data_IF_513960074554
#
_entry.id   IF_513960074554
#
_cell.length_a   1.000
_cell.length_b   1.000
_cell.length_c   1.000
_cell.angle_alpha   90.00
_cell.angle_beta   90.00
_cell.angle_gamma   90.00
#
_symmetry.space_group_name_H-M   'P 1'
#
loop_
_entity.id
_entity.type
_entity.pdbx_description
1 polymer ?
#
# COMPACT_ATOMS: atom_id res chain seq x y z
N UNK A 1 -32.84 18.95 6.66
CA UNK A 1 -32.99 17.38 7.19
C UNK A 1 -31.06 16.91 7.33
N UNK A 2 -30.68 17.51 6.28
CA UNK A 2 -29.21 16.71 5.91
C UNK A 2 -28.34 17.13 7.52
N UNK A 3 -28.02 18.32 8.04
CA UNK A 3 -27.49 18.52 9.15
C UNK A 3 -27.86 17.07 10.79
N UNK A 4 -28.93 16.77 10.91
CA UNK A 4 -29.10 15.94 11.73
C UNK A 4 -28.56 14.57 11.70
N UNK A 5 -28.59 14.35 10.29
CA UNK A 5 -28.50 12.98 10.06
C UNK A 5 -26.47 12.76 9.78
N UNK A 6 -25.76 13.68 9.73
CA UNK A 6 -24.82 14.10 9.74
C UNK A 6 -24.33 14.09 11.50
N UNK A 7 -24.90 14.80 11.98
CA UNK A 7 -24.67 15.03 13.77
C UNK A 7 -24.73 13.84 14.06
N UNK A 8 -25.50 12.85 14.28
CA UNK A 8 -25.92 11.24 14.27
C UNK A 8 -24.53 10.88 13.99
N UNK A 9 -24.10 11.04 12.60
CA UNK A 9 -23.08 9.83 11.91
C UNK A 9 -22.06 10.46 12.95
N UNK A 10 -21.28 11.68 13.08
CA UNK A 10 -20.31 12.34 14.12
C UNK A 10 -20.40 11.38 15.69
N UNK A 11 -21.62 11.78 16.01
CA UNK A 11 -21.66 11.19 17.42
C UNK A 11 -21.51 9.83 17.65
N UNK A 12 -22.14 8.71 16.47
CA UNK A 12 -21.82 7.39 16.51
C UNK A 12 -20.27 7.20 16.55
N UNK A 13 -19.53 8.38 15.56
CA UNK A 13 -17.95 8.11 15.57
C UNK A 13 -17.63 8.28 17.06
N UNK A 14 -17.91 9.32 17.52
CA UNK A 14 -17.14 10.01 18.66
C UNK A 14 -17.84 8.71 20.00
N UNK A 15 -18.65 8.15 19.70
CA UNK A 15 -19.01 7.14 20.94
C UNK A 15 -18.30 6.27 21.07
N UNK A 16 -17.75 5.32 19.48
CA UNK A 16 -16.75 4.45 19.33
C UNK A 16 -15.33 4.89 19.18
N UNK A 17 -15.56 6.44 19.44
CA UNK A 17 -13.97 6.79 19.99
C UNK A 17 -13.56 6.86 21.30
N UNK A 18 -14.56 6.99 21.90
CA UNK A 18 -14.86 7.13 23.37
C UNK A 18 -14.44 5.96 24.06
N UNK A 19 -15.29 5.16 22.94
CA UNK A 19 -15.24 3.82 23.90
C UNK A 19 -13.86 3.09 24.04
N UNK A 20 -13.30 3.11 22.38
CA UNK A 20 -11.75 2.73 22.39
C UNK A 20 -10.92 3.21 23.22
N UNK A 21 -10.74 4.61 23.86
CA UNK A 21 -9.67 5.77 24.41
C UNK A 21 -10.37 5.32 25.50
N UNK A 22 -10.95 4.87 26.57
CA UNK A 22 -11.82 3.97 27.74
C UNK A 22 -10.62 3.10 27.62
N UNK A 23 -10.64 1.80 26.52
CA UNK A 23 -10.18 1.29 26.45
C UNK A 23 -8.43 1.08 27.18
N UNK A 24 -8.18 2.21 26.09
CA UNK A 24 -7.00 2.26 26.14
C UNK A 24 -6.18 3.21 27.29
N UNK A 25 -6.91 4.18 27.99
CA UNK A 25 -6.58 4.90 29.30
C UNK A 25 -6.51 3.57 30.53
N UNK A 26 -7.16 2.83 30.50
CA UNK A 26 -7.75 2.09 31.23
C UNK A 26 -5.88 0.84 31.07
N UNK A 27 -5.51 0.69 30.18
CA UNK A 27 -4.50 0.05 29.62
C UNK A 27 -3.34 0.42 28.34
N UNK A 28 -2.35 1.29 28.52
CA UNK A 28 -1.78 2.29 27.86
C UNK A 28 -1.02 1.13 26.46
N UNK A 29 -0.56 -0.44 26.70
CA UNK A 29 0.03 -0.75 25.84
C UNK A 29 -0.65 -1.75 25.31
N UNK A 30 -2.23 -1.53 25.68
CA UNK A 30 -2.94 -1.94 24.20
C UNK A 30 -3.28 -1.44 22.91
N UNK A 31 -3.09 -1.91 21.85
CA UNK A 31 -3.11 -1.64 20.59
C UNK A 31 -4.59 -0.43 20.10
N UNK A 32 -3.81 0.06 19.25
CA UNK A 32 -5.29 0.74 18.99
C UNK A 32 -6.00 -0.41 17.95
N UNK A 33 -5.37 -0.83 17.13
CA UNK A 33 -5.84 -2.14 16.51
C UNK A 33 -5.26 -3.45 16.44
N UNK A 34 -5.90 -4.71 16.53
CA UNK A 34 -5.68 -5.67 17.22
C UNK A 34 -5.15 -6.47 15.58
N UNK A 35 -3.58 -7.44 15.34
CA UNK A 35 -3.66 -7.71 13.61
C UNK A 35 -4.87 -8.67 14.09
N UNK A 36 -5.72 -8.36 13.16
CA UNK A 36 -6.74 -8.86 12.59
C UNK A 36 -6.82 -9.09 10.95
N UNK A 37 -6.08 -8.39 10.95
CA UNK A 37 -5.90 -8.71 9.58
C UNK A 37 -4.55 -7.68 8.44
N UNK A 38 -4.76 -7.15 6.62
CA UNK A 38 -4.16 -6.25 6.32
C UNK A 38 -4.56 -5.75 5.10
N UNK A 39 -4.21 -4.75 5.31
CA UNK A 39 -4.91 -3.68 3.83
C UNK A 39 -6.35 -2.94 4.58
N UNK A 40 -6.52 -1.89 3.69
CA UNK A 40 -7.52 -1.16 3.89
C UNK A 40 -8.90 -1.76 3.71
N UNK A 41 -9.89 -0.97 4.63
CA UNK A 41 -11.45 -0.89 4.62
C UNK A 41 -11.80 -1.28 2.79
N UNK A 42 -12.66 -1.88 2.92
CA UNK A 42 -13.12 -1.99 1.16
C UNK A 42 -14.64 -2.30 1.23
N UNK A 43 -14.97 -1.63 0.06
CA UNK A 43 -16.86 -2.59 -0.10
C UNK A 43 -16.79 -3.70 -0.96
N UNK A 44 -18.04 -4.16 -1.16
CA UNK A 44 -17.79 -5.70 -2.00
C UNK A 44 -17.25 -6.01 -2.93
N UNK A 45 -17.18 -4.53 -3.55
CA UNK A 45 -16.65 -4.38 -4.85
C UNK A 45 -15.52 -4.02 -5.07
N UNK A 46 -14.70 -4.06 -4.09
CA UNK A 46 -12.79 -3.64 -4.02
C UNK A 46 -12.51 -2.47 -3.99
N UNK A 47 -13.33 -1.84 -3.93
CA UNK A 47 -13.02 -0.37 -3.74
C UNK A 47 -13.21 0.59 -2.34
N UNK A 48 -11.33 0.46 -2.11
CA UNK A 48 -11.32 1.11 -0.91
C UNK A 48 -11.95 2.81 -0.15
N UNK A 49 -12.27 2.32 0.78
CA UNK A 49 -12.63 3.65 1.98
C UNK A 49 -11.10 4.49 2.25
N UNK A 50 -11.54 5.58 1.86
CA UNK A 50 -10.06 6.64 2.20
C UNK A 50 -10.84 7.63 3.64
N UNK A 51 -9.77 7.78 4.21
CA UNK A 51 -9.66 9.34 5.04
C UNK A 51 -10.33 8.57 6.57
N UNK A 52 -11.56 9.41 6.85
CA UNK A 52 -12.62 9.33 8.15
C UNK A 52 -12.98 8.19 8.01
N UNK A 53 -13.51 7.37 7.03
CA UNK A 53 -14.33 6.34 6.91
C UNK A 53 -13.07 5.14 7.37
N UNK A 54 -11.70 5.08 6.77
CA UNK A 54 -11.12 3.78 7.28
C UNK A 54 -10.69 3.96 8.51
N UNK A 55 -10.62 4.53 9.39
CA UNK A 55 -10.24 4.75 10.36
C UNK A 55 -11.35 4.21 11.32
N UNK A 56 -12.98 4.99 10.98
CA UNK A 56 -13.85 4.43 11.40
C UNK A 56 -13.93 3.18 11.41
N UNK A 57 -13.93 2.75 10.12
CA UNK A 57 -14.37 0.95 9.85
C UNK A 57 -13.89 0.41 10.55
N UNK A 58 -12.12 0.17 10.73
CA UNK A 58 -10.86 -0.38 11.58
C UNK A 58 -11.35 -0.61 12.73
N UNK A 59 -11.75 0.95 13.71
CA UNK A 59 -12.34 0.50 14.88
C UNK A 59 -13.51 -0.52 14.75
N UNK A 60 -14.77 0.15 14.06
CA UNK A 60 -15.81 -0.88 14.01
C UNK A 60 -15.23 -2.22 14.17
N UNK A 61 -14.69 -2.95 13.01
CA UNK A 61 -14.09 -4.29 13.34
C UNK A 61 -13.66 -4.74 13.96
N UNK A 62 -12.84 -3.97 14.96
CA UNK A 62 -11.60 -3.96 16.49
C UNK A 62 -13.33 -4.34 17.42
N UNK A 63 -13.85 -3.72 17.40
CA UNK A 63 -15.35 -3.04 18.66
C UNK A 63 -15.90 -4.75 18.49
N UNK A 64 -16.16 -5.05 17.22
CA UNK A 64 -17.53 -6.00 16.56
C UNK A 64 -16.50 -7.07 16.89
N UNK A 65 -14.94 -7.55 16.60
CA UNK A 65 -14.39 -8.75 16.04
C UNK A 65 -14.91 -9.19 14.71
N UNK A 66 -14.94 -8.41 13.94
CA UNK A 66 -15.25 -8.93 12.20
C UNK A 66 -14.00 -9.20 12.13
N UNK A 67 -14.02 -10.44 10.61
CA UNK A 67 -12.94 -11.48 10.12
C UNK A 67 -12.32 -10.37 9.06
N UNK A 68 -13.15 -10.10 8.24
CA UNK A 68 -12.47 -8.77 7.09
C UNK A 68 -13.03 -7.58 7.32
N UNK A 69 -12.31 -6.46 6.82
CA UNK A 69 -12.81 -5.55 6.35
C UNK A 69 -13.58 -4.81 5.09
N UNK A 70 -14.44 -5.21 5.02
CA UNK A 70 -15.23 -5.65 3.98
C UNK A 70 -16.78 -5.53 3.96
N UNK A 71 -17.04 -4.05 3.17
CA UNK A 71 -18.16 -4.03 3.86
C UNK A 71 -19.31 -3.55 2.25
N UNK A 72 -21.00 -3.53 2.67
CA UNK A 72 -21.88 -3.17 1.73
C UNK A 72 -23.01 -2.72 1.92
N UNK A 73 -23.65 -2.38 1.55
CA UNK A 73 -24.89 -1.41 1.72
C UNK A 73 -25.87 -2.67 1.30
N UNK A 74 -27.37 -2.28 2.26
CA UNK A 74 -28.58 -2.88 2.39
C UNK A 74 -28.85 -3.14 0.42
N UNK A 75 -28.59 -2.10 -0.49
CA UNK A 75 -29.16 -2.47 -1.77
C UNK A 75 -28.26 -3.32 -2.45
N UNK A 76 -26.56 -3.19 -1.53
CA UNK A 76 -25.64 -4.26 -2.80
C UNK A 76 -26.40 -5.59 -2.38
N UNK A 77 -26.48 -6.04 -0.94
CA UNK A 77 -26.43 -7.34 0.04
C UNK A 77 -28.10 -7.63 -1.11
N UNK A 78 -28.82 -6.78 -1.01
CA UNK A 78 -30.18 -7.34 -1.90
C UNK A 78 -29.90 -7.35 -3.00
N UNK A 79 -28.92 -7.00 -3.77
CA UNK A 79 -28.53 -7.45 -5.37
C UNK A 79 -28.23 -8.72 -5.56
N UNK A 80 -26.81 -9.04 -4.51
CA UNK A 80 -26.51 -10.20 -4.25
C UNK A 80 -27.71 -11.63 -3.95
N UNK A 81 -28.73 -11.47 -3.59
CA UNK A 81 -29.47 -12.25 -2.93
C UNK A 81 -28.86 -12.43 -1.47
N UNK A 82 -28.30 -11.56 -0.88
CA UNK A 82 -27.87 -11.99 0.44
C UNK A 82 -29.11 -11.23 1.96
N UNK A 83 -29.01 -11.37 2.79
CA UNK A 83 -29.81 -11.32 3.81
C UNK A 83 -29.02 -10.79 5.29
N UNK A 84 -29.34 -9.46 5.77
CA UNK A 84 -28.58 -9.20 6.63
C UNK A 84 -28.84 -9.87 7.98
N UNK A 85 -28.29 -10.29 8.67
CA UNK A 85 -28.53 -11.39 10.11
C UNK A 85 -29.29 -10.06 11.13
N UNK A 86 -30.17 -11.40 11.83
CA UNK A 86 -31.15 -10.79 12.97
C UNK A 86 -30.03 -10.37 13.48
N UNK A 87 -30.66 -8.42 14.07
CA UNK A 87 -30.34 -7.56 14.88
C UNK A 87 -28.71 -7.28 14.43
N UNK A 88 -28.42 -7.08 13.13
CA UNK A 88 -27.41 -6.21 12.73
C UNK A 88 -27.83 -4.94 12.66
N UNK A 89 -26.63 -3.76 13.61
CA UNK A 89 -26.83 -2.62 12.74
C UNK A 89 -25.85 -1.97 11.84
N UNK A 90 -26.50 -1.50 11.48
CA UNK A 90 -25.71 -0.47 10.11
C UNK A 90 -24.65 0.38 10.77
N UNK A 91 -23.28 0.49 10.48
CA UNK A 91 -22.73 1.97 10.64
C UNK A 91 -22.62 2.84 9.47
N UNK A 92 -22.53 4.29 10.10
CA UNK A 92 -22.66 5.47 9.06
C UNK A 92 -21.50 5.61 8.55
N UNK A 93 -20.63 5.88 7.12
CA UNK A 93 -19.87 6.20 6.63
C UNK A 93 -20.01 7.68 5.68
N UNK A 94 -19.28 8.30 5.85
CA UNK A 94 -19.00 9.77 5.32
C UNK A 94 -18.87 10.21 3.53
N UNK A 95 -19.54 10.62 2.88
CA UNK A 95 -19.15 10.86 1.54
C UNK A 95 -19.31 12.41 0.99
N UNK A 96 -18.01 12.81 0.72
CA UNK A 96 -18.50 14.10 -0.31
C UNK A 96 -19.43 13.96 -1.19
N UNK A 97 -20.30 14.92 -1.32
CA UNK A 97 -21.21 15.20 -2.32
C UNK A 97 -21.75 16.28 -2.46
N UNK A 98 -21.95 17.04 -3.63
CA UNK A 98 -22.30 18.47 -4.47
C UNK A 98 -23.27 19.13 -4.59
N UNK A 99 -23.42 19.79 -3.70
CA UNK A 99 -24.99 20.32 -4.51
C UNK A 99 -24.66 21.65 -5.22
N UNK A 100 -25.06 22.04 -6.49
CA UNK A 100 -25.05 22.09 -7.15
C UNK A 100 -26.45 23.00 -7.46
N UNK A 101 -26.73 24.52 -7.89
CA UNK A 101 -27.79 25.15 -7.93
C UNK A 101 -27.68 26.68 -8.83
N UNK A 102 -28.03 26.73 -9.78
CA UNK A 102 -28.53 28.06 -10.22
C UNK A 102 -28.88 29.79 -9.51
N UNK A 103 -28.67 30.30 -10.17
CA UNK A 103 -29.08 31.89 -9.04
C UNK A 103 -30.64 32.00 -9.05
N UNK A 104 -30.96 31.07 -9.27
CA UNK A 104 -32.59 31.04 -9.24
C UNK A 104 -33.47 29.75 -7.92
N UNK A 105 -31.87 29.19 -7.83
CA UNK A 105 -31.90 27.95 -6.43
C UNK A 105 -32.08 26.37 -7.50
N UNK A 106 -32.45 26.23 -8.79
CA UNK A 106 -33.03 25.15 -9.27
C UNK A 106 -31.36 24.52 -9.07
N UNK A 107 -31.50 23.28 -8.88
CA UNK A 107 -30.45 22.42 -8.40
C UNK A 107 -30.46 21.15 -9.91
N UNK A 108 -29.36 21.08 -10.14
CA UNK A 108 -28.59 19.67 -11.56
C UNK A 108 -28.04 19.01 -10.59
N UNK A 109 -27.66 17.75 -11.57
CA UNK A 109 -26.97 16.33 -11.45
C UNK A 109 -25.34 17.19 -11.34
N UNK A 110 -24.32 16.33 -10.83
CA UNK A 110 -22.78 16.84 -10.77
C UNK A 110 -22.64 16.26 -12.59
N UNK A 111 -22.82 15.84 -13.22
CA UNK A 111 -22.91 15.26 -14.38
C UNK A 111 -23.33 16.28 -15.53
N UNK A 112 -24.09 17.07 -15.02
CA UNK A 112 -24.95 18.16 -16.21
C UNK A 112 -24.02 19.58 -15.80
N UNK A 113 -23.78 19.12 -14.87
CA UNK A 113 -22.74 21.03 -14.59
C UNK A 113 -21.50 20.43 -15.00
N UNK A 114 -20.63 19.37 -15.29
CA UNK A 114 -19.40 18.88 -15.74
C UNK A 114 -19.67 18.87 -17.20
N UNK A 115 -20.98 19.04 -18.13
CA UNK A 115 -21.59 18.88 -19.24
C UNK A 115 -21.65 20.56 -19.39
N UNK A 116 -21.76 21.50 -19.01
CA UNK A 116 -21.89 23.17 -19.34
C UNK A 116 -20.56 23.19 -19.70
N UNK A 117 -20.73 24.64 -20.11
CA UNK A 117 -19.41 25.55 -20.68
C UNK A 117 -18.54 25.71 -19.38
N UNK A 118 -17.79 26.76 -19.55
CA UNK A 118 -17.02 27.00 -18.41
C UNK A 118 -17.53 28.36 -17.79
N UNK A 119 -18.22 28.86 -18.72
CA UNK A 119 -19.07 30.11 -18.81
C UNK A 119 -20.50 29.70 -18.17
N UNK A 120 -21.14 28.82 -18.57
CA UNK A 120 -22.21 28.13 -17.77
C UNK A 120 -21.85 27.74 -16.91
N UNK A 121 -20.95 27.27 -16.33
CA UNK A 121 -20.76 26.88 -14.73
C UNK A 121 -20.57 28.15 -13.59
N UNK A 122 -20.20 29.21 -14.34
CA UNK A 122 -20.00 30.39 -13.83
C UNK A 122 -21.32 30.84 -13.00
N UNK A 123 -22.21 30.11 -13.46
CA UNK A 123 -23.77 30.87 -13.75
C UNK A 123 -24.29 29.89 -12.16
N UNK A 124 -23.63 28.69 -11.54
CA UNK A 124 -23.87 27.54 -10.98
C UNK A 124 -23.02 28.06 -9.43
N UNK A 125 -23.83 27.66 -8.34
CA UNK A 125 -22.64 27.84 -7.26
C UNK A 125 -22.66 26.33 -6.93
N UNK A 126 -21.71 25.97 -6.56
CA UNK A 126 -21.30 24.64 -6.10
C UNK A 126 -21.01 24.80 -4.81
N UNK A 127 -21.90 23.68 -3.84
CA UNK A 127 -21.58 23.63 -2.78
C UNK A 127 -21.53 22.28 -2.09
N UNK A 128 -20.33 22.34 -1.36
CA UNK A 128 -19.92 20.90 -1.18
C UNK A 128 -20.44 20.57 0.33
N UNK A 129 -21.16 19.53 0.22
CA UNK A 129 -21.57 19.06 1.58
C UNK A 129 -21.34 17.05 2.15
N UNK A 130 -21.57 17.14 3.36
CA UNK A 130 -20.81 15.74 3.96
C UNK A 130 -22.55 15.21 3.42
N UNK A 131 -22.48 13.50 3.09
CA UNK A 131 -23.91 12.65 3.30
C UNK A 131 -23.40 11.10 3.89
N UNK A 132 -24.14 10.90 4.57
CA UNK A 132 -24.01 9.67 5.27
C UNK A 132 -24.82 8.41 4.65
N UNK A 133 -24.01 7.69 4.45
CA UNK A 133 -24.24 6.09 4.09
C UNK A 133 -24.45 5.36 4.81
N UNK A 134 -25.24 4.07 4.70
CA UNK A 134 -24.68 3.32 5.87
C UNK A 134 -24.51 1.70 5.63
N UNK A 135 -23.47 1.27 6.04
CA UNK A 135 -23.11 -0.07 5.35
C UNK A 135 -23.35 -0.88 6.70
N UNK A 136 -22.97 -2.29 6.45
CA UNK A 136 -22.71 -3.35 7.10
C UNK A 136 -21.56 -4.67 6.49
N UNK A 137 -20.71 -4.69 7.45
CA UNK A 137 -19.61 -5.54 7.36
C UNK A 137 -20.46 -6.84 6.82
N UNK A 138 -19.63 -7.83 5.55
CA UNK A 138 -19.82 -8.87 5.43
C UNK A 138 -19.84 -10.12 6.58
N UNK A 139 -19.75 -10.06 7.90
CA UNK A 139 -19.72 -10.96 8.44
C UNK A 139 -21.28 -10.75 9.45
N UNK A 140 -22.06 -9.40 9.13
CA UNK A 140 -23.43 -9.42 9.64
C UNK A 140 -24.49 -9.76 8.61
N UNK A 141 -23.65 -10.78 7.43
CA UNK A 141 -25.16 -11.10 6.39
C UNK A 141 -24.40 -13.07 6.44
N UNK A 142 -25.63 -13.29 5.43
CA UNK A 142 -25.35 -14.62 5.49
C UNK A 142 -24.30 -15.01 4.18
N UNK A 143 -23.43 -14.09 3.64
CA UNK A 143 -22.30 -14.43 2.91
C UNK A 143 -21.59 -15.63 2.91
N UNK A 144 -21.10 -15.92 4.17
CA UNK A 144 -20.22 -17.33 4.52
C UNK A 144 -20.63 -18.28 3.78
N UNK A 145 -22.09 -18.17 4.07
CA UNK A 145 -23.61 -19.56 3.91
C UNK A 145 -23.59 -19.62 2.37
N UNK A 146 -23.75 -18.40 1.72
CA UNK A 146 -24.70 -18.40 0.26
C UNK A 146 -23.06 -18.24 -0.69
N UNK A 147 -21.83 -17.70 -0.38
CA UNK A 147 -20.55 -17.76 -1.10
C UNK A 147 -19.56 -18.29 0.02
N UNK A 148 -19.42 -19.64 -0.12
CA UNK A 148 -18.27 -20.21 1.01
C UNK A 148 -17.12 -19.97 0.30
N UNK A 149 -16.64 -19.80 -1.12
CA UNK A 149 -15.64 -20.04 -1.49
C UNK A 149 -14.33 -18.50 -1.34
N UNK A 150 -15.97 -17.73 -2.14
CA UNK A 150 -15.74 -16.10 -1.75
C UNK A 150 -14.91 -15.87 -0.48
N UNK A 151 -15.68 -16.42 0.48
CA UNK A 151 -15.72 -15.52 1.89
C UNK A 151 -14.38 -16.12 2.14
N UNK A 152 -13.93 -17.72 1.80
CA UNK A 152 -12.68 -18.01 2.71
C UNK A 152 -11.23 -17.23 1.55
N UNK A 153 -11.75 -16.90 0.35
CA UNK A 153 -10.71 -15.94 -0.23
C UNK A 153 -10.69 -14.62 0.37
N UNK A 154 -11.31 -13.74 0.35
CA UNK A 154 -11.43 -12.46 1.44
C UNK A 154 -10.94 -12.97 2.70
N UNK A 155 -11.01 -13.40 3.48
CA UNK A 155 -10.46 -13.66 4.56
C UNK A 155 -8.97 -14.32 4.68
N UNK A 156 -8.82 -15.10 3.37
CA UNK A 156 -7.00 -15.31 2.62
C UNK A 156 -6.46 -14.36 2.19
N UNK A 157 -7.29 -12.77 1.26
CA UNK A 157 -6.91 -11.82 0.89
C UNK A 157 -6.38 -10.88 2.04
N UNK A 158 -7.43 -10.67 2.95
CA UNK A 158 -7.48 -9.79 4.55
C UNK A 158 -6.30 -10.71 5.58
N UNK A 159 -5.73 -11.69 5.62
CA UNK A 159 -4.97 -11.95 6.27
C UNK A 159 -3.44 -11.32 6.29
N UNK A 160 -2.86 -11.20 7.48
CA UNK A 160 -1.51 -10.86 7.75
C UNK A 160 -0.43 -11.75 7.16
N UNK A 161 0.57 -11.08 6.63
CA UNK A 161 1.80 -12.09 6.30
C UNK A 161 2.80 -11.80 7.61
N UNK A 162 2.97 -12.70 8.62
CA UNK A 162 3.82 -12.62 9.57
C UNK A 162 5.55 -12.80 8.69
N UNK A 163 6.05 -11.99 8.12
CA UNK A 163 7.29 -11.69 7.70
C UNK A 163 8.42 -11.21 8.39
N UNK A 164 9.57 -11.43 8.79
CA UNK A 164 10.17 -11.58 9.74
C UNK A 164 11.59 -11.41 8.70
N UNK A 165 12.99 -10.54 9.12
CA UNK A 165 13.73 -10.31 8.41
C UNK A 165 14.89 -10.86 8.93
N UNK A 166 16.42 -10.99 8.71
CA UNK A 166 17.61 -11.57 9.09
C UNK A 166 17.91 -12.04 10.26
N UNK A 167 17.05 -10.65 11.13
CA UNK A 167 17.39 -10.73 12.59
C UNK A 167 16.32 -11.31 13.60
N UNK A 168 14.96 -11.70 12.67
CA UNK A 168 14.30 -12.39 13.24
C UNK A 168 13.03 -11.09 14.01
N UNK A 169 13.05 -9.76 13.54
CA UNK A 169 11.75 -8.76 13.86
C UNK A 169 10.98 -8.69 12.63
N UNK A 170 10.13 -8.20 12.73
CA UNK A 170 8.89 -8.14 11.82
C UNK A 170 9.70 -7.17 10.56
N UNK A 171 9.17 -7.26 9.66
CA UNK A 171 9.62 -7.00 8.53
C UNK A 171 8.06 -6.68 7.68
N UNK A 172 8.08 -5.47 6.92
CA UNK A 172 7.30 -4.31 5.74
C UNK A 172 8.08 -4.40 4.34
N UNK A 173 7.82 -5.24 3.54
CA UNK A 173 8.52 -5.13 2.55
C UNK A 173 8.09 -3.61 1.51
N UNK A 174 7.39 -3.09 2.05
CA UNK A 174 6.77 -1.59 1.37
C UNK A 174 7.62 -0.65 2.10
N UNK A 175 7.78 -1.21 3.37
CA UNK A 175 8.28 0.15 4.33
C UNK A 175 9.85 0.20 3.74
N UNK A 176 10.61 -1.22 4.50
CA UNK A 176 11.64 -1.86 3.55
C UNK A 176 12.29 -0.65 2.62
N UNK A 177 11.72 -1.10 1.42
CA UNK A 177 11.90 -0.56 -0.04
C UNK A 177 11.93 0.86 -0.03
N UNK A 178 10.97 1.63 0.50
CA UNK A 178 10.95 2.82 0.94
C UNK A 178 12.15 3.78 1.40
N UNK A 179 12.80 3.01 2.64
CA UNK A 179 13.62 2.92 3.47
C UNK A 179 14.43 3.07 2.69
N UNK A 180 15.29 1.97 1.99
CA UNK A 180 16.11 1.72 1.31
C UNK A 180 16.67 2.75 0.44
N UNK A 181 15.74 2.60 -0.79
CA UNK A 181 15.58 3.31 -1.84
C UNK A 181 15.19 5.37 -1.57
N UNK A 182 14.88 5.36 -0.65
CA UNK A 182 14.66 6.94 0.00
C UNK A 182 13.46 7.28 -0.90
N UNK A 183 12.11 6.66 -0.63
CA UNK A 183 11.18 7.35 -1.44
C UNK A 183 10.47 7.84 -0.83
N UNK A 184 10.31 7.91 0.33
CA UNK A 184 9.62 9.00 0.86
C UNK A 184 9.72 10.57 0.32
N UNK A 185 8.76 11.29 0.73
CA UNK A 185 9.41 12.37 0.01
C UNK A 185 9.85 13.66 1.09
N UNK A 186 11.13 13.27 2.16
CA UNK A 186 11.66 13.67 3.06
C UNK A 186 12.57 12.26 2.94
N UNK A 187 14.24 13.05 3.61
CA UNK A 187 15.22 11.84 3.98
C UNK A 187 14.99 11.38 5.47
N UNK A 188 14.82 9.60 5.24
CA UNK A 188 14.63 9.55 6.63
C UNK A 188 16.13 8.78 7.13
N UNK A 189 16.77 9.43 8.05
CA UNK A 189 18.28 9.77 8.42
C UNK A 189 17.96 8.47 9.96
N UNK A 190 18.87 7.21 9.18
CA UNK A 190 18.86 6.16 10.67
C UNK A 190 20.30 6.92 11.28
N UNK A 191 20.42 6.82 12.53
CA UNK A 191 21.98 6.22 13.18
C UNK A 191 21.70 6.05 14.90
N UNK A 192 22.50 5.78 15.45
CA UNK A 192 22.64 5.50 17.09
C UNK A 192 22.00 6.62 17.80
N UNK A 193 20.84 6.58 18.28
CA UNK A 193 20.18 7.42 19.03
C UNK A 193 19.39 6.88 19.72
N UNK A 194 18.68 7.48 20.83
CA UNK A 194 17.86 7.30 21.81
C UNK A 194 16.20 8.49 21.47
N UNK A 195 16.36 8.74 20.07
CA UNK A 195 15.46 9.51 19.90
C UNK A 195 15.12 9.60 18.35
N UNK A 196 13.88 9.69 18.45
CA UNK A 196 13.12 9.72 17.11
C UNK A 196 12.00 10.92 17.57
N UNK A 197 12.24 11.77 15.72
CA UNK A 197 11.74 13.11 15.29
C UNK A 197 11.98 13.97 14.03
N UNK A 198 10.91 14.02 13.77
CA UNK A 198 10.59 15.12 12.50
C UNK A 198 11.07 16.38 13.00
N UNK A 199 11.76 17.05 11.89
CA UNK A 199 12.48 18.26 12.03
C UNK A 199 12.20 18.99 11.27
N UNK A 200 11.16 19.76 11.29
CA UNK A 200 10.25 20.55 10.18
C UNK A 200 11.26 21.59 9.54
N UNK A 201 12.21 22.02 10.37
CA UNK A 201 12.99 23.19 9.37
C UNK A 201 13.96 22.60 8.89
N UNK A 202 14.52 21.37 8.47
CA UNK A 202 15.09 20.96 7.87
C UNK A 202 14.65 19.91 6.91
N UNK A 203 13.38 19.92 6.99
CA UNK A 203 12.23 18.61 6.26
C UNK A 203 12.97 17.22 6.45
N UNK A 204 13.73 16.61 7.48
CA UNK A 204 14.47 15.35 7.36
C UNK A 204 13.27 14.79 9.09
N UNK A 205 13.16 13.50 8.93
CA UNK A 205 12.76 12.42 9.82
C UNK A 205 14.44 11.94 10.66
N UNK A 206 14.16 11.70 11.92
CA UNK A 206 15.59 11.01 12.10
C UNK A 206 14.66 10.11 13.00
N UNK A 207 15.57 8.69 13.16
CA UNK A 207 15.20 7.85 13.06
C UNK A 207 16.48 7.05 13.73
N UNK A 208 16.45 6.33 15.45
CA UNK A 208 17.33 5.05 15.70
C UNK A 208 17.14 4.01 15.19
N UNK A 209 18.22 3.37 14.81
CA UNK A 209 19.02 2.16 13.85
C UNK A 209 17.70 0.99 14.35
N UNK A 210 17.54 0.41 13.41
CA UNK A 210 15.98 -0.76 13.77
C UNK A 210 16.50 -1.39 14.55
N UNK A 211 17.71 -2.12 14.64
CA UNK A 211 18.30 -3.08 16.15
C UNK A 211 18.26 -2.52 17.55
N UNK A 212 17.74 -1.09 17.62
CA UNK A 212 17.99 -0.21 19.01
C UNK A 212 16.09 -0.74 19.44
N UNK A 213 15.57 -0.85 18.81
CA UNK A 213 14.20 -1.25 19.28
C UNK A 213 14.01 -2.71 19.40
N UNK A 214 12.74 -2.82 20.48
CA UNK A 214 12.60 -4.19 20.81
C UNK A 214 11.75 -5.18 19.86
N UNK A 215 11.25 -4.57 18.99
CA UNK A 215 9.94 -5.01 18.00
C UNK A 215 10.14 -4.56 16.25
N UNK A 216 10.06 -5.09 15.53
CA UNK A 216 10.22 -4.15 14.16
C UNK A 216 8.81 -3.75 14.06
N UNK A 217 7.50 -4.25 14.53
CA UNK A 217 6.21 -3.11 15.02
C UNK A 217 6.90 -2.03 15.46
N UNK A 218 7.62 -1.76 16.32
CA UNK A 218 7.58 -0.85 17.23
C UNK A 218 8.60 0.19 16.35
N UNK A 219 9.72 0.05 15.69
CA UNK A 219 10.13 0.73 14.42
C UNK A 219 9.70 1.01 13.31
N UNK A 220 8.90 0.39 13.17
CA UNK A 220 7.67 1.17 11.84
C UNK A 220 6.53 1.84 12.34
N UNK A 221 5.68 1.28 13.59
CA UNK A 221 5.25 2.65 14.19
C UNK A 221 5.67 3.51 14.51
N UNK A 222 6.92 4.10 14.99
CA UNK A 222 7.71 5.02 15.19
C UNK A 222 8.27 6.11 14.02
N UNK A 223 8.48 5.36 12.95
CA UNK A 223 8.93 5.91 11.51
C UNK A 223 7.63 6.59 11.14
N UNK A 224 6.23 5.79 10.97
CA UNK A 224 4.98 6.21 10.50
C UNK A 224 4.45 7.79 11.25
N UNK A 225 4.65 7.35 12.43
CA UNK A 225 4.31 8.80 14.01
C UNK A 225 5.32 9.75 13.11
N UNK A 226 6.48 9.64 12.93
CA UNK A 226 7.27 10.90 12.53
C UNK A 226 7.17 10.90 10.79
N UNK A 227 6.88 10.24 9.86
CA UNK A 227 6.19 10.34 8.68
C UNK A 227 4.94 11.19 9.09
N UNK A 228 4.09 10.84 9.67
CA UNK A 228 2.84 11.53 9.86
C UNK A 228 2.98 13.39 10.23
N UNK A 229 3.91 13.33 10.96
CA UNK A 229 4.40 14.72 11.51
C UNK A 229 4.97 15.51 9.78
N UNK A 230 5.95 14.50 9.27
CA UNK A 230 6.26 15.17 8.02
C UNK A 230 5.36 15.49 6.88
N UNK A 231 3.76 14.90 7.19
CA UNK A 231 3.01 15.72 6.02
C UNK A 231 2.68 16.78 6.82
N UNK A 232 2.92 17.43 7.86
CA UNK A 232 1.92 18.26 8.20
C UNK A 232 2.75 20.15 8.07
N UNK A 233 4.31 19.80 7.08
CA UNK A 233 4.44 21.31 7.17
C UNK A 233 3.78 22.20 5.87
N UNK A 234 3.89 23.45 5.40
CA UNK A 234 3.52 24.12 4.63
C UNK A 234 3.65 23.72 3.23
N UNK A 235 4.43 22.94 2.98
CA UNK A 235 4.52 22.52 1.57
C UNK A 235 4.00 21.45 0.96
N UNK A 236 3.07 20.90 1.94
CA UNK A 236 2.18 19.71 1.97
C UNK A 236 0.81 19.69 2.08
N UNK A 237 0.40 19.19 3.55
CA UNK A 237 -0.65 19.33 4.35
C UNK A 237 -0.91 20.78 4.78
N UNK A 238 0.12 21.45 5.54
CA UNK A 238 -0.11 23.03 5.89
C UNK A 238 -0.79 23.07 7.25
N UNK A 239 -0.66 21.63 7.83
CA UNK A 239 -1.00 21.75 9.20
C UNK A 239 -0.38 22.74 10.12
N UNK A 240 -1.18 23.14 11.54
CA UNK A 240 -0.74 24.17 12.42
C UNK A 240 0.56 23.28 13.35
N UNK A 241 2.03 23.58 12.68
CA UNK A 241 3.03 22.67 13.39
C UNK A 241 4.07 23.42 14.32
N UNK A 242 4.01 24.39 14.39
CA UNK A 242 4.81 25.75 15.10
C UNK A 242 3.78 25.95 16.67
N UNK A 243 4.00 24.48 17.17
CA UNK A 243 3.56 24.57 18.76
C UNK A 243 4.49 24.50 19.64
N UNK A 244 4.35 25.05 21.26
CA UNK A 244 4.95 24.53 22.26
C UNK A 244 4.30 23.54 22.76
N UNK A 245 5.39 22.35 23.61
CA UNK A 245 5.16 21.31 24.17
C UNK A 245 4.14 21.88 25.23
N UNK A 246 3.12 21.11 25.40
CA UNK A 246 1.98 21.18 26.44
C UNK A 246 0.18 22.54 25.59
N UNK A 247 0.81 22.48 24.53
CA UNK A 247 0.16 23.74 23.59
C UNK A 247 -1.47 22.72 23.76
N UNK A 248 -2.74 23.06 23.71
CA UNK A 248 -3.93 22.40 22.94
C UNK A 248 -3.44 22.02 21.56
N UNK A 249 -2.76 22.88 20.53
CA UNK A 249 -2.79 22.65 19.29
C UNK A 249 -1.26 21.72 19.59
N UNK A 250 -0.94 21.47 20.30
CA UNK A 250 0.45 20.60 19.78
C UNK A 250 -0.08 18.98 20.40
N UNK A 251 -0.88 19.47 21.47
CA UNK A 251 -2.18 17.93 21.49
C UNK A 251 -2.64 17.66 20.54
N UNK A 252 -3.39 18.35 19.84
CA UNK A 252 -4.05 17.89 18.79
C UNK A 252 -3.07 17.44 17.42
N UNK A 253 -2.01 17.84 17.20
CA UNK A 253 -1.05 17.48 16.02
C UNK A 253 -0.25 15.99 16.35
N UNK A 254 -0.57 16.11 17.83
CA UNK A 254 0.51 14.16 18.14
C UNK A 254 -0.46 13.61 18.09
N UNK A 255 -1.78 13.45 18.35
CA UNK A 255 -2.61 13.21 17.95
C UNK A 255 -3.35 12.43 16.59
N UNK A 256 -3.26 13.44 15.82
CA UNK A 256 -2.74 13.04 14.71
C UNK A 256 -1.76 12.23 14.18
N UNK A 257 -0.52 12.85 14.47
CA UNK A 257 0.56 11.61 14.29
C UNK A 257 -0.27 10.27 14.72
N UNK A 258 0.09 10.21 15.98
CA UNK A 258 -0.84 8.83 16.20
C UNK A 258 -2.15 7.93 15.50
N UNK A 259 -3.00 8.89 15.23
CA UNK A 259 -3.74 8.30 14.46
C UNK A 259 -3.97 7.49 13.14
N UNK A 260 -2.72 8.75 12.64
CA UNK A 260 -2.25 8.53 11.46
C UNK A 260 -0.93 7.18 10.96
N UNK A 261 -0.16 7.23 12.34
CA UNK A 261 0.26 6.17 12.58
C UNK A 261 -0.46 4.74 12.72
N UNK A 262 -1.62 4.99 13.65
CA UNK A 262 -2.39 3.39 14.07
C UNK A 262 -3.03 3.28 12.74
N UNK A 263 -3.51 3.85 11.62
CA UNK A 263 -4.07 3.15 10.51
C UNK A 263 -3.34 3.06 9.44
N UNK A 264 -1.99 3.44 9.13
CA UNK A 264 -1.14 3.53 8.22
C UNK A 264 -0.44 2.13 8.58
N UNK A 265 -0.37 1.53 10.06
CA UNK A 265 -0.06 0.43 10.86
C UNK A 265 -0.81 -0.84 10.20
N UNK A 266 -2.15 -0.56 10.69
CA UNK A 266 -2.84 -1.51 10.80
C UNK A 266 -3.07 -1.86 9.15
N UNK A 267 -3.40 -1.05 8.40
CA UNK A 267 -3.29 -0.88 6.47
C UNK A 267 -2.51 -1.66 5.93
N UNK A 268 -0.90 -2.08 6.60
CA UNK A 268 0.20 -2.93 6.73
C UNK A 268 0.34 -3.63 7.55
N UNK A 269 -0.50 -4.40 7.95
CA UNK A 269 -0.29 -5.13 8.81
C UNK A 269 0.20 -5.24 10.24
N UNK A 270 1.06 -4.39 10.86
CA UNK A 270 1.35 -3.70 11.70
C UNK A 270 0.96 -3.88 12.83
N UNK A 271 0.88 -4.28 14.11
CA UNK A 271 0.43 -3.30 15.44
C UNK A 271 0.99 -2.36 15.78
N UNK A 272 0.31 -1.26 16.11
CA UNK A 272 0.54 -0.01 16.89
C UNK A 272 -0.24 0.21 18.03
N UNK A 273 0.41 0.24 18.84
CA UNK A 273 -0.07 1.01 20.47
C UNK A 273 0.15 2.38 20.55
N UNK A 274 -0.16 3.18 21.27
CA UNK A 274 0.06 4.16 21.90
C UNK A 274 1.25 4.36 22.63
N UNK A 275 1.90 5.74 21.85
CA UNK A 275 3.38 5.67 22.35
C UNK A 275 2.96 6.17 23.71
N UNK A 276 4.19 5.83 24.68
CA UNK A 276 4.69 5.89 26.40
C UNK A 276 4.09 7.85 26.60
N UNK A 277 4.96 8.51 25.61
CA UNK A 277 5.05 9.90 25.81
C UNK A 277 3.72 10.42 25.39
N UNK A 278 2.89 9.85 24.55
CA UNK A 278 1.64 10.24 24.04
C UNK A 278 0.36 10.27 25.03
N UNK A 279 1.03 8.70 26.16
CA UNK A 279 -0.17 8.51 27.31
C UNK A 279 -0.74 9.08 27.96
N UNK A 280 0.21 10.24 28.20
CA UNK A 280 -0.53 11.12 28.99
C UNK A 280 -1.70 12.56 28.70
N UNK A 281 -1.93 12.50 27.24
CA UNK A 281 -2.81 13.23 26.79
C UNK A 281 -4.08 12.34 26.28
N UNK A 282 -4.07 11.02 26.67
CA UNK A 282 -5.54 10.18 26.46
C UNK A 282 -6.52 10.72 27.48
N UNK A 283 -6.77 11.15 28.55
CA UNK A 283 -7.49 11.86 28.99
C UNK A 283 -8.23 13.30 28.81
N UNK A 284 -6.91 14.22 28.26
CA UNK A 284 -7.47 15.77 27.93
C UNK A 284 -8.08 15.07 26.55
N UNK A 285 -7.49 14.44 25.59
CA UNK A 285 -8.16 13.38 24.02
C UNK A 285 -9.72 13.28 24.72
N UNK A 286 -10.04 12.24 25.43
CA UNK A 286 -11.39 11.62 25.88
C UNK A 286 -11.55 12.70 26.41
N UNK A 287 -11.52 13.76 27.14
CA UNK A 287 -12.36 14.91 27.68
C UNK A 287 -12.96 15.94 25.98
N UNK A 288 -11.99 16.24 25.56
CA UNK A 288 -12.13 17.11 24.05
C UNK A 288 -13.30 16.53 23.77
N UNK A 289 -13.03 15.13 22.72
CA UNK A 289 -14.00 14.24 22.11
C UNK A 289 -15.41 14.02 22.69
N UNK A 290 -15.52 13.95 23.91
CA UNK A 290 -16.68 13.75 24.65
C UNK A 290 -17.82 15.19 24.66
N UNK A 291 -16.61 16.67 25.21
CA UNK A 291 -17.30 17.53 24.80
C UNK A 291 -18.09 17.88 24.03
N UNK A 292 -17.05 17.59 22.37
CA UNK A 292 -17.23 18.25 21.10
C UNK A 292 -16.70 16.70 19.89
N UNK A 293 -17.74 16.38 19.66
CA UNK A 293 -17.82 14.87 18.88
C UNK A 293 -17.05 15.87 17.52
N UNK A 294 -17.55 17.03 17.22
CA UNK A 294 -16.56 18.20 15.99
C UNK A 294 -15.34 18.00 16.07
N UNK A 295 -14.52 18.51 16.96
CA UNK A 295 -13.41 18.03 17.53
C UNK A 295 -12.64 16.72 16.84
N UNK A 296 -13.46 15.81 17.19
CA UNK A 296 -12.78 14.45 16.51
C UNK A 296 -12.93 14.46 15.00
N UNK A 297 -13.73 14.57 14.27
CA UNK A 297 -14.09 14.56 12.55
C UNK A 297 -13.05 15.79 12.44
N UNK A 298 -12.75 16.97 12.67
CA UNK A 298 -11.88 17.83 12.41
C UNK A 298 -10.65 17.26 12.55
N UNK A 299 -10.03 15.86 13.58
CA UNK A 299 -8.46 15.43 13.70
C UNK A 299 -8.62 14.17 12.67
N UNK A 300 -9.75 13.73 12.10
CA UNK A 300 -9.73 12.59 11.52
C UNK A 300 -9.87 13.09 10.08
N UNK A 301 -10.40 14.23 9.56
CA UNK A 301 -10.29 15.01 8.25
C UNK A 301 -7.85 14.68 8.37
N UNK A 302 -7.52 15.22 9.44
CA UNK A 302 -6.36 16.00 8.76
C UNK A 302 -5.27 14.10 9.07
N UNK A 303 -6.09 12.97 9.52
CA UNK A 303 -5.73 11.86 9.64
C UNK A 303 -5.63 10.99 8.58
N UNK A 304 -7.05 11.58 7.84
CA UNK A 304 -7.35 10.52 6.75
C UNK A 304 -6.67 11.69 5.48
N UNK A 305 -6.30 12.77 5.43
CA UNK A 305 -5.34 13.12 4.83
C UNK A 305 -3.82 12.40 4.64
N UNK A 306 -3.14 12.52 5.89
CA UNK A 306 -1.76 11.71 6.38
C UNK A 306 -1.91 10.90 6.01
N UNK A 307 -2.80 10.14 6.26
CA UNK A 307 -2.77 8.11 5.84
C UNK A 307 -2.85 7.98 4.93
N UNK A 308 -3.69 8.70 3.88
CA UNK A 308 -3.73 8.37 2.25
C UNK A 308 -2.32 9.10 1.36
N UNK A 309 -2.00 9.89 1.99
CA UNK A 309 -0.50 10.50 1.36
C UNK A 309 0.53 9.28 1.61
N UNK A 310 0.79 8.95 3.25
CA UNK A 310 1.64 8.00 3.22
C UNK A 310 1.60 6.47 2.69
N UNK A 311 0.11 5.87 3.03
CA UNK A 311 0.35 4.54 1.65
C UNK A 311 0.22 4.77 0.57
N UNK A 312 -0.06 5.39 0.11
CA UNK A 312 -0.41 5.67 -1.54
C UNK A 312 1.57 6.35 -2.28
N UNK A 313 2.60 6.96 -1.33
CA UNK A 313 3.61 6.65 -1.06
C UNK A 313 4.62 5.35 -0.95
N UNK A 314 4.31 4.51 0.23
CA UNK A 314 4.16 3.29 0.26
C UNK A 314 4.14 2.47 -0.49
N UNK A 315 2.85 2.23 -0.60
CA UNK A 315 2.02 0.77 -1.60
C UNK A 315 2.78 1.38 -3.19
N UNK A 316 2.99 2.33 -3.74
CA UNK A 316 3.37 2.72 -4.71
C UNK A 316 4.18 1.69 -5.43
N UNK A 317 4.87 1.09 -4.83
CA UNK A 317 6.03 0.08 -5.43
C UNK A 317 5.48 -1.16 -5.87
N UNK A 318 4.32 -1.89 -4.80
CA UNK A 318 3.63 -2.80 -5.14
C UNK A 318 2.69 -2.63 -6.67
N UNK A 319 2.05 -1.52 -6.37
CA UNK A 319 1.17 -1.22 -8.01
C UNK A 319 1.97 -1.30 -8.99
N UNK A 320 3.11 -0.40 -8.72
CA UNK A 320 4.27 -0.36 -9.80
C UNK A 320 4.55 -2.25 -10.40
N UNK A 321 4.66 -2.82 -9.64
CA UNK A 321 5.02 -4.27 -10.01
C UNK A 321 4.31 -5.38 -10.40
N UNK A 322 2.55 -4.96 -9.37
CA UNK A 322 1.90 -5.91 -9.83
C UNK A 322 0.86 -5.37 -11.14
N UNK A 323 1.49 -4.29 -11.72
CA UNK A 323 0.94 -3.57 -13.39
C UNK A 323 2.07 -4.24 -13.77
N UNK A 324 3.07 -4.42 -14.00
CA UNK A 324 4.39 -4.98 -15.03
C UNK A 324 4.22 -6.28 -14.65
N UNK A 325 3.77 -7.08 -13.67
CA UNK A 325 3.07 -8.85 -13.92
C UNK A 325 1.67 -8.96 -14.53
N UNK A 326 0.76 -7.94 -14.20
CA UNK A 326 -0.33 -8.13 -15.31
C UNK A 326 0.03 -7.89 -16.51
N UNK A 327 0.60 -6.82 -17.35
CA UNK A 327 1.54 -6.49 -18.50
C UNK A 327 2.16 -7.76 -18.83
N UNK A 328 3.21 -8.61 -18.56
CA UNK A 328 3.76 -9.70 -18.60
C UNK A 328 2.55 -10.84 -18.48
N UNK A 329 1.71 -11.66 -17.88
CA UNK A 329 0.72 -12.05 -18.19
C UNK A 329 -0.14 -11.98 -19.75
N UNK A 330 -0.51 -10.01 -19.86
CA UNK A 330 -1.63 -10.32 -20.59
C UNK A 330 -0.72 -10.63 -21.94
N UNK A 331 0.79 -9.60 -21.99
CA UNK A 331 1.65 -10.27 -23.53
C UNK A 331 1.81 -11.73 -23.57
N UNK A 332 1.80 -12.51 -22.23
CA UNK A 332 1.54 -14.17 -22.47
C UNK A 332 1.05 -14.66 -22.98
N UNK A 333 -0.53 -14.55 -22.48
CA UNK A 333 -2.17 -14.68 -23.28
C UNK A 333 -2.19 -14.30 -24.64
N UNK A 334 -1.73 -13.12 -24.95
CA UNK A 334 -1.87 -13.00 -26.36
C UNK A 334 -0.66 -13.30 -27.33
N UNK A 335 0.33 -13.54 -26.33
CA UNK A 335 0.90 -14.91 -27.57
C UNK A 335 0.47 -15.92 -27.42
N UNK A 336 -0.36 -16.55 -26.53
CA UNK A 336 -1.08 -17.78 -26.42
C UNK A 336 -2.09 -17.81 -27.44
N UNK A 337 -3.10 -16.59 -27.43
CA UNK A 337 -4.24 -16.65 -28.52
C UNK A 337 -3.64 -16.32 -30.05
N UNK A 338 -2.27 -15.70 -30.26
CA UNK A 338 -2.06 -15.73 -31.52
C UNK A 338 -1.81 -16.94 -32.06
N UNK A 339 -1.21 -17.87 -31.32
CA UNK A 339 -0.55 -19.60 -31.68
C UNK A 339 -2.15 -20.33 -32.12
N UNK A 340 -3.05 -19.73 -31.49
CA UNK A 340 -4.44 -20.94 -31.59
C UNK A 340 -5.15 -20.06 -33.12
N UNK A 341 -4.75 -19.10 -33.54
CA UNK A 341 -5.36 -18.41 -34.64
C UNK A 341 -4.50 -18.47 -35.91
N UNK A 342 -3.45 -18.58 -35.60
CA UNK A 342 -2.43 -19.38 -36.78
C UNK A 342 -2.64 -20.84 -37.40
N UNK A 343 -3.16 -21.48 -36.26
CA UNK A 343 -3.64 -22.97 -36.80
C UNK A 343 -4.36 -23.14 -37.52
N UNK A 344 -5.00 -21.82 -38.27
CA UNK A 344 -6.27 -22.11 -39.21
C UNK A 344 -6.01 -22.24 -40.75
N UNK A 345 -4.58 -21.74 -40.74
CA UNK A 345 -4.49 -21.11 -42.67
C UNK A 345 -2.62 -22.01 -42.85
N UNK A 346 -2.86 -23.17 -43.06
CA UNK A 346 -1.48 -23.43 -44.06
C UNK A 346 -1.05 -23.21 -45.24
N UNK A 347 -0.98 -22.90 -46.19
CA UNK A 347 -1.06 -22.78 -47.45
C UNK A 347 0.32 -21.71 -47.57
N UNK A 348 1.28 -22.48 -47.74
CA UNK A 348 3.03 -21.98 -49.04
C UNK A 348 3.85 -21.09 -48.93
N UNK A 349 5.53 -21.14 -48.71
CA UNK A 349 6.34 -20.65 -49.15
C UNK A 349 7.02 -19.58 -48.47
N UNK A 350 7.96 -19.67 -47.94
CA UNK A 350 9.53 -19.29 -47.87
C UNK A 350 10.15 -19.43 -47.18
N UNK A 351 11.76 -19.77 -47.36
CA UNK A 351 12.82 -20.69 -46.87
C UNK A 351 13.40 -19.42 -46.45
N UNK A 352 13.28 -18.58 -44.67
CA UNK A 352 13.77 -18.51 -43.93
C UNK A 352 14.31 -19.05 -42.89
N UNK A 353 15.35 -19.49 -42.54
CA UNK A 353 15.94 -20.12 -41.78
C UNK A 353 15.65 -19.45 -40.40
N UNK A 354 14.60 -19.68 -39.43
CA UNK A 354 14.53 -19.09 -37.99
C UNK A 354 15.31 -19.68 -37.06
N UNK A 355 15.64 -18.78 -36.12
CA UNK A 355 16.11 -19.22 -34.80
C UNK A 355 16.15 -20.17 -34.47
N UNK A 356 16.34 -21.30 -33.58
CA UNK A 356 15.82 -22.77 -33.07
C UNK A 356 14.99 -22.02 -31.96
N UNK A 357 13.53 -22.38 -31.84
CA UNK A 357 12.92 -22.30 -30.83
C UNK A 357 13.32 -22.49 -29.26
N UNK A 358 14.37 -23.76 -29.40
CA UNK A 358 15.06 -24.17 -28.01
C UNK A 358 16.23 -22.98 -27.25
N UNK A 359 17.16 -22.41 -28.75
CA UNK A 359 17.93 -20.88 -28.54
C UNK A 359 16.83 -19.88 -28.08
N UNK A 360 15.95 -19.28 -28.55
CA UNK A 360 14.86 -18.34 -28.44
C UNK A 360 14.76 -18.57 -26.91
N UNK A 361 14.03 -19.60 -26.02
CA UNK A 361 13.50 -20.12 -24.88
C UNK A 361 14.94 -19.66 -24.13
N UNK A 362 16.66 -20.11 -24.64
CA UNK A 362 17.35 -20.06 -23.42
C UNK A 362 18.14 -18.66 -23.78
N UNK A 363 17.86 -17.89 -24.66
CA UNK A 363 18.20 -16.94 -24.75
C UNK A 363 17.46 -15.69 -24.15
N UNK A 364 15.75 -16.10 -24.10
CA UNK A 364 14.91 -14.81 -22.87
C UNK A 364 15.45 -15.69 -21.66
N UNK A 365 15.33 -16.58 -21.18
CA UNK A 365 16.19 -16.72 -19.86
C UNK A 365 17.55 -16.11 -19.76
N UNK A 366 18.10 -15.88 -20.63
CA UNK A 366 19.73 -15.60 -20.32
C UNK A 366 18.97 -13.74 -19.95
N UNK A 367 18.81 -13.12 -20.74
CA UNK A 367 17.98 -11.78 -20.80
C UNK A 367 17.56 -11.59 -19.24
N UNK A 368 15.92 -12.44 -18.88
CA UNK A 368 15.75 -12.61 -17.27
C UNK A 368 17.36 -12.93 -16.61
N UNK A 369 18.07 -13.16 -16.53
CA UNK A 369 19.93 -13.01 -15.71
C UNK A 369 20.18 -15.02 -14.97
N UNK A 370 19.40 -16.07 -16.34
CA UNK A 370 19.16 -17.22 -15.70
C UNK A 370 19.82 -18.08 -16.94
N UNK A 371 21.18 -18.28 -16.75
CA UNK A 371 21.83 -19.06 -17.92
C UNK A 371 21.91 -20.40 -17.85
N UNK A 372 20.86 -21.15 -17.08
CA UNK A 372 20.95 -22.58 -17.10
C UNK A 372 20.02 -23.48 -18.24
N UNK A 373 19.19 -22.26 -18.99
CA UNK A 373 19.09 -23.01 -20.40
C UNK A 373 19.98 -22.91 -21.42
N UNK A 374 20.94 -21.91 -21.19
CA UNK A 374 21.70 -22.22 -22.23
C UNK A 374 22.97 -23.26 -21.66
N UNK A 375 23.11 -23.49 -20.79
CA UNK A 375 24.35 -24.86 -20.22
C UNK A 375 23.51 -26.40 -20.94
N UNK A 376 22.18 -26.31 -20.30
CA UNK A 376 21.06 -27.67 -20.61
C UNK A 376 21.27 -27.79 -22.16
N UNK A 377 21.16 -26.79 -23.01
CA UNK A 377 21.35 -26.60 -24.55
C UNK A 377 22.81 -27.52 -24.95
N UNK A 378 23.90 -26.85 -23.87
CA UNK A 378 25.48 -27.47 -24.38
C UNK A 378 25.44 -28.76 -24.02
N UNK A 379 24.99 -29.62 -23.08
CA UNK A 379 24.65 -30.58 -22.27
C UNK A 379 24.24 -31.30 -23.30
N UNK A 380 23.61 -31.12 -24.13
CA UNK A 380 22.51 -31.85 -25.05
C UNK A 380 22.97 -32.07 -26.25
N UNK A 381 24.20 -31.75 -26.52
CA UNK A 381 25.45 -31.01 -27.86
C UNK A 381 24.86 -30.23 -28.93
N UNK A 382 24.20 -29.40 -28.30
CA UNK A 382 23.65 -28.38 -29.19
C UNK A 382 24.85 -27.47 -29.48
N UNK A 383 24.72 -26.84 -30.91
CA UNK A 383 25.70 -25.82 -31.42
C UNK A 383 25.14 -24.70 -31.87
N UNK A 384 25.91 -23.51 -31.53
CA UNK A 384 25.18 -22.16 -32.31
C UNK A 384 25.54 -21.84 -34.03
N UNK A 385 24.75 -21.83 -34.11
CA UNK A 385 24.76 -20.96 -35.50
C UNK A 385 25.28 -19.85 -35.24
N UNK A 386 26.05 -19.05 -36.20
CA UNK A 386 26.75 -18.07 -36.31
C UNK A 386 25.77 -16.83 -36.30
N UNK A 387 24.39 -16.88 -36.86
CA UNK A 387 23.13 -16.08 -36.42
C UNK A 387 22.17 -16.26 -34.99
N UNK A 388 22.77 -16.98 -34.48
CA UNK A 388 22.69 -17.36 -32.50
C UNK A 388 23.48 -16.51 -32.24
N UNK A 389 24.93 -16.34 -32.99
CA UNK A 389 25.90 -15.81 -31.80
C UNK A 389 26.22 -14.67 -32.40
N UNK A 390 25.57 -13.73 -33.39
CA UNK A 390 25.08 -12.27 -33.03
C UNK A 390 23.97 -11.66 -32.35
N UNK A 391 22.59 -12.54 -32.58
CA UNK A 391 21.58 -12.58 -31.73
C UNK A 391 22.06 -11.99 -29.93
N UNK A 392 22.90 -13.39 -29.74
CA UNK A 392 23.76 -13.37 -28.68
C UNK A 392 24.20 -11.81 -28.28
N UNK A 393 25.36 -11.60 -29.06
CA UNK A 393 25.94 -10.58 -28.87
C UNK A 393 25.17 -8.87 -28.98
N UNK A 394 24.37 -8.79 -29.89
CA UNK A 394 23.29 -7.43 -30.13
C UNK A 394 22.15 -7.56 -28.75
N UNK A 395 21.96 -8.85 -27.93
CA UNK A 395 20.84 -9.08 -26.88
C UNK A 395 21.79 -8.07 -26.05
N UNK A 396 22.52 -8.73 -25.22
CA UNK A 396 23.87 -8.06 -24.37
C UNK A 396 24.99 -9.03 -24.63
N UNK A 397 26.03 -7.98 -24.45
CA UNK A 397 27.80 -8.07 -24.07
C UNK A 397 27.97 -9.14 -23.38
N UNK A 398 27.17 -9.50 -22.14
CA UNK A 398 27.72 -9.74 -20.96
C UNK A 398 27.09 -11.38 -21.26
N UNK A 399 26.16 -11.37 -22.09
CA UNK A 399 25.54 -12.91 -22.10
C UNK A 399 26.26 -13.60 -23.36
N UNK A 400 26.74 -12.71 -24.15
CA UNK A 400 27.05 -13.24 -25.26
C UNK A 400 28.58 -13.95 -24.68
N UNK A 401 29.64 -13.07 -23.71
CA UNK A 401 30.68 -13.70 -22.96
C UNK A 401 30.52 -14.85 -22.32
N UNK A 402 28.78 -14.71 -21.65
CA UNK A 402 28.81 -16.46 -20.62
C UNK A 402 28.40 -17.21 -21.81
N UNK A 403 27.45 -16.79 -22.65
CA UNK A 403 27.67 -18.16 -24.12
C UNK A 403 28.82 -18.75 -24.48
N UNK A 404 30.13 -18.06 -24.61
CA UNK A 404 30.82 -18.09 -25.39
C UNK A 404 31.88 -18.81 -24.49
N UNK A 405 31.66 -18.86 -22.84
CA UNK A 405 32.42 -19.77 -21.90
C UNK A 405 31.73 -21.04 -21.93
N UNK A 406 30.16 -21.35 -22.06
CA UNK A 406 29.37 -21.96 -21.74
C UNK A 406 29.51 -23.34 -23.68
N UNK A 407 29.70 -22.87 -24.37
CA UNK A 407 29.73 -23.41 -25.50
C UNK A 407 31.43 -23.77 -26.28
N UNK A 408 32.54 -23.20 -24.94
CA UNK A 408 33.65 -23.32 -25.26
C UNK A 408 33.81 -22.83 -26.58
N UNK A 409 33.61 -21.36 -27.29
CA UNK A 409 34.47 -21.27 -28.13
C UNK A 409 34.97 -20.34 -28.12
N UNK A 410 36.12 -20.02 -28.99
CA UNK A 410 37.75 -19.48 -28.92
C UNK A 410 37.08 -17.71 -29.67
N UNK A 411 37.64 -17.07 -28.75
CA UNK A 411 37.65 -15.55 -29.06
C UNK A 411 38.88 -15.55 -29.96
N UNK A 412 38.31 -14.53 -31.25
CA UNK A 412 39.28 -13.74 -31.92
C UNK A 412 39.25 -12.36 -31.48
N UNK A 413 40.59 -12.52 -30.28
CA UNK A 413 41.02 -11.17 -29.37
C UNK A 413 41.10 -9.39 -29.77
N UNK A 414 40.52 -8.49 -29.19
CA UNK A 414 41.63 -8.62 -28.10
C UNK A 414 40.58 -7.99 -26.89
N UNK A 415 40.68 -8.40 -25.89
CA UNK A 415 39.89 -8.79 -24.49
C UNK A 415 40.72 -6.68 -23.62
N UNK A 416 40.05 -6.18 -22.87
CA UNK A 416 40.39 -5.50 -21.47
C UNK A 416 40.37 -6.41 -20.35
N UNK A 417 41.54 -6.72 -19.90
CA UNK A 417 41.55 -7.72 -19.01
C UNK A 417 40.83 -7.25 -17.78
N UNK A 418 40.33 -7.99 -17.23
CA UNK A 418 39.85 -8.46 -15.82
C UNK A 418 40.79 -8.99 -14.62
N UNK A 419 40.86 -8.14 -13.73
CA UNK A 419 41.87 -8.22 -13.00
C UNK A 419 41.12 -8.83 -11.96
N UNK A 420 41.06 -9.97 -10.75
CA UNK A 420 40.88 -10.74 -10.20
C UNK A 420 41.96 -10.29 -8.71
N UNK A 421 41.52 -9.61 -7.84
CA UNK A 421 42.61 -9.73 -6.33
C UNK A 421 41.45 -10.91 -5.05
N UNK A 422 42.33 -11.30 -5.06
CA UNK A 422 42.47 -11.89 -3.41
C UNK A 422 42.29 -11.72 -2.21
N UNK A 423 41.19 -11.22 -1.16
CA UNK A 423 41.84 -10.67 -0.10
C UNK A 423 41.15 -12.01 1.30
N UNK A 424 42.82 -12.26 1.66
CA UNK A 424 42.31 -13.45 2.55
C UNK A 424 41.44 -12.75 4.17
N UNK A 425 41.04 -13.29 4.93
CA UNK A 425 40.50 -13.17 6.40
C UNK A 425 40.07 -14.78 6.44
N UNK A 426 41.43 -14.95 7.53
CA UNK A 426 41.40 -16.06 8.08
C UNK A 426 40.19 -16.71 8.74
N UNK A 427 38.98 -16.98 8.52
CA UNK A 427 37.97 -17.83 8.52
C UNK A 427 37.02 -18.09 7.76
N UNK A 428 36.35 -18.66 6.86
CA UNK A 428 35.91 -19.38 6.20
C UNK A 428 35.07 -18.89 4.88
N UNK A 429 34.67 -19.11 3.88
CA UNK A 429 34.55 -19.26 2.61
C UNK A 429 34.84 -18.38 1.97
N UNK A 430 35.86 -18.71 1.00
CA UNK A 430 35.70 -17.57 -0.55
C UNK A 430 34.51 -17.43 -1.60
N UNK A 431 35.08 -15.92 -1.05
CA UNK A 431 33.60 -15.00 -2.07
C UNK A 431 34.56 -14.41 -3.18
N UNK A 432 34.18 -14.93 -4.63
CA UNK A 432 34.86 -13.37 -5.62
C UNK A 432 33.13 -12.77 -5.94
N UNK A 433 34.20 -11.64 -5.98
CA UNK A 433 33.62 -10.20 -6.31
C UNK A 433 34.35 -9.55 -7.54
N UNK A 434 32.93 -9.25 -8.58
CA UNK A 434 33.51 -8.41 -9.59
C UNK A 434 33.82 -6.88 -9.10
N UNK A 435 34.90 -5.99 -9.23
CA UNK A 435 34.57 -4.54 -8.81
C UNK A 435 34.14 -4.09 -10.46
N UNK A 436 33.35 -3.44 -10.90
CA UNK A 436 32.74 -3.02 -11.97
C UNK A 436 34.19 -2.50 -13.04
#
# INVERSE_FOLDING_TARGET
MDGQANDKALQKFADLMVKKLTEVDADWHKPWFTTTGYGLPQNIDGRVYNGINSFMLFLLQEERSFQTPVYMTFPQAKKQGLHINKGASAFPVLFWNFMIKDDKGNKISMDDYKALTKEEQKEYTVIPYTKPYHVFNVDQTNFAEVYPEQWKALKDKFSCPKLKDEQGMFSSPELDHMIKHGTWLCPIISSFSDKAFFRPSEDKIYLPLKGQFYTGEGFYSTLLHEMAHSTGIDTRLGREMKNMFGDPKYAKEELIAEFTAAVSCRSLGIVSGIREENAQYLKNWLGAIKKEPKFLYSVLVDVGKASTMILNEVCKYELLKKEEQEKQQEECKHIENKKVDDSKDFSETRNDEKLSPAFNIALAAALAGSFKELVNLKEQGYKLSAKELDALKDADPKIYIAAQNIFNIKLDDPTPSLQFSESKNKNEVKQLSLNF
#
